data_IF_067652651404
#
_entry.id   IF_067652651404
#
_cell.length_a   1.000
_cell.length_b   1.000
_cell.length_c   1.000
_cell.angle_alpha   90.00
_cell.angle_beta   90.00
_cell.angle_gamma   90.00
#
_symmetry.space_group_name_H-M   'P 1'
#
loop_
_entity.id
_entity.type
_entity.pdbx_description
1 polymer ?
#
# COMPACT_ATOMS: atom_id res chain seq x y z
N UNK A 1 16.14 18.68 -4.43
CA UNK A 1 16.35 16.66 -4.67
C UNK A 1 15.25 16.27 -3.77
N UNK A 2 14.72 14.95 -4.29
CA UNK A 2 14.11 14.59 -3.52
C UNK A 2 14.15 12.91 -3.85
N UNK A 3 13.54 12.22 -2.95
CA UNK A 3 13.22 11.05 -2.57
C UNK A 3 12.44 9.84 -3.51
N UNK A 4 12.41 9.04 -4.18
CA UNK A 4 11.76 7.90 -4.47
C UNK A 4 12.31 6.81 -3.31
N UNK A 5 10.97 6.18 -2.90
CA UNK A 5 10.93 4.88 -1.98
C UNK A 5 10.19 4.03 -2.99
N UNK A 6 11.20 3.18 -3.05
CA UNK A 6 10.87 1.48 -3.60
C UNK A 6 10.79 0.63 -2.31
N UNK A 7 9.28 0.03 -2.35
CA UNK A 7 9.21 -0.98 -1.03
C UNK A 7 10.13 -1.83 -0.83
N UNK A 8 10.54 -2.47 -1.80
CA UNK A 8 11.30 -4.09 -1.85
C UNK A 8 12.95 -3.24 -1.04
N UNK A 9 13.34 -2.57 -1.42
CA UNK A 9 14.13 -1.72 -0.83
C UNK A 9 14.29 -1.53 0.74
N UNK A 10 13.38 -0.79 0.89
CA UNK A 10 13.10 -0.61 2.53
C UNK A 10 13.35 -2.33 3.19
N UNK A 11 12.33 -3.07 2.51
CA UNK A 11 12.62 -4.62 3.03
C UNK A 11 14.07 -5.25 3.09
N UNK A 12 14.78 -4.71 2.35
CA UNK A 12 16.25 -5.47 2.07
C UNK A 12 17.17 -4.63 3.61
N UNK A 13 16.38 -4.46 4.23
CA UNK A 13 17.35 -3.07 5.50
C UNK A 13 16.77 -4.16 6.49
N UNK A 14 16.14 -5.43 6.25
CA UNK A 14 15.85 -7.12 7.19
C UNK A 14 15.57 -7.07 8.59
N UNK A 15 13.87 -5.52 8.30
CA UNK A 15 13.47 -5.12 9.40
C UNK A 15 13.35 -4.16 10.48
N UNK A 16 14.62 -3.87 10.16
CA UNK A 16 14.90 -2.25 11.04
C UNK A 16 14.18 -1.31 10.44
N UNK A 17 13.71 -0.99 9.75
CA UNK A 17 12.62 0.21 9.09
C UNK A 17 11.62 -0.73 8.17
N UNK A 18 9.98 -0.05 8.66
CA UNK A 18 8.98 -0.48 8.17
C UNK A 18 9.17 0.55 6.59
N UNK A 19 8.47 0.45 5.67
CA UNK A 19 8.61 1.21 4.47
C UNK A 19 7.18 2.49 5.13
N UNK A 20 5.99 2.20 5.83
CA UNK A 20 5.46 2.91 6.34
C UNK A 20 6.19 4.37 7.44
N UNK A 21 7.26 3.83 8.05
CA UNK A 21 8.09 4.46 8.62
C UNK A 21 9.10 5.49 7.39
N UNK A 22 9.45 4.96 6.54
CA UNK A 22 10.49 5.74 5.31
C UNK A 22 9.35 6.68 4.77
N UNK A 23 8.39 6.23 4.34
CA UNK A 23 7.31 7.36 4.07
C UNK A 23 6.81 8.23 4.34
N UNK A 24 6.83 8.34 6.15
CA UNK A 24 6.33 8.79 7.04
C UNK A 24 7.69 9.91 7.01
N UNK A 25 8.86 9.16 7.71
CA UNK A 25 9.72 10.44 7.32
C UNK A 25 10.13 11.26 6.09
N UNK A 26 9.89 10.15 4.83
CA UNK A 26 10.07 11.09 3.50
C UNK A 26 9.27 12.63 3.65
N UNK A 27 7.71 12.14 3.55
CA UNK A 27 6.68 13.33 3.93
C UNK A 27 6.67 13.98 4.96
N UNK A 28 7.09 14.31 6.13
CA UNK A 28 7.92 15.42 7.57
C UNK A 28 9.33 16.14 6.64
N UNK A 29 9.93 15.74 6.12
CA UNK A 29 10.80 16.57 5.39
C UNK A 29 10.13 16.52 3.87
N UNK A 30 9.43 17.15 3.61
CA UNK A 30 8.82 17.19 2.40
C UNK A 30 10.18 16.53 1.06
N UNK A 31 9.71 15.25 0.93
CA UNK A 31 10.86 14.72 0.20
C UNK A 31 10.47 13.78 -0.66
N UNK A 32 9.30 13.29 0.03
CA UNK A 32 8.93 12.00 -0.82
C UNK A 32 8.42 12.72 -2.19
N UNK A 33 8.60 12.26 -2.88
CA UNK A 33 8.44 12.54 -4.55
C UNK A 33 7.87 11.95 -5.28
N UNK A 34 8.15 10.20 -5.36
CA UNK A 34 7.91 9.07 -5.73
C UNK A 34 7.49 7.97 -4.95
N UNK A 35 6.54 7.34 -5.12
CA UNK A 35 7.05 5.66 -4.47
C UNK A 35 6.46 4.64 -5.36
N UNK A 36 7.67 3.65 -5.89
CA UNK A 36 7.60 2.59 -6.17
C UNK A 36 6.97 1.37 -5.58
N UNK A 37 5.93 1.06 -5.60
CA UNK A 37 4.89 -0.06 -4.78
C UNK A 37 5.59 -1.52 -5.55
N UNK A 38 6.06 -2.54 -4.17
CA UNK A 38 5.96 -3.87 -4.98
C UNK A 38 6.43 -4.16 -3.61
N UNK A 39 6.77 -5.57 -3.82
CA UNK A 39 6.95 -6.49 -2.06
C UNK A 39 7.95 -7.02 -2.15
N UNK A 40 8.61 -7.88 -1.40
CA UNK A 40 9.82 -8.64 -1.46
C UNK A 40 9.98 -9.58 0.07
N UNK A 41 10.52 -10.62 0.47
CA UNK A 41 10.48 -11.16 1.64
C UNK A 41 11.74 -10.78 2.46
N UNK A 42 12.33 -9.38 1.41
CA UNK A 42 13.35 -8.87 2.49
C UNK A 42 14.54 -9.05 2.25
N UNK A 43 15.33 -10.63 1.74
CA UNK A 43 16.47 -10.86 1.08
C UNK A 43 16.88 -10.30 -0.13
N UNK A 44 16.14 -10.21 -0.93
CA UNK A 44 16.66 -9.29 -2.30
C UNK A 44 15.33 -8.62 -2.89
N UNK A 45 15.69 -7.80 -3.45
CA UNK A 45 14.48 -6.98 -4.35
C UNK A 45 13.92 -8.53 -5.52
N UNK A 46 12.25 -9.03 -5.42
CA UNK A 46 12.29 -9.41 -6.29
C UNK A 46 10.74 -9.21 -7.15
N UNK A 47 10.81 -7.36 -7.03
CA UNK A 47 9.56 -6.93 -7.45
C UNK A 47 8.46 -7.57 -7.73
N UNK A 48 7.94 -8.20 -6.36
CA UNK A 48 6.46 -9.00 -6.49
C UNK A 48 5.68 -7.75 -5.79
N UNK A 49 3.97 -8.70 -6.84
CA UNK A 49 3.36 -7.95 -6.37
C UNK A 49 3.13 -6.89 -5.55
N UNK A 50 2.31 -6.02 -5.37
CA UNK A 50 2.49 -5.00 -4.07
C UNK A 50 1.65 -5.21 -3.08
N UNK A 51 1.73 -5.71 -1.46
CA UNK A 51 1.32 -6.24 -0.89
C UNK A 51 1.31 -7.56 -0.59
N UNK A 52 1.65 -8.49 -1.36
CA UNK A 52 1.55 -9.85 -1.34
C UNK A 52 2.04 -10.47 0.51
N UNK A 53 3.45 -9.93 0.75
CA UNK A 53 4.41 -10.18 1.69
C UNK A 53 3.43 -9.44 3.07
N UNK A 54 3.34 -7.73 3.27
CA UNK A 54 3.62 -6.99 3.76
C UNK A 54 2.01 -6.27 3.90
N UNK A 55 0.84 -6.49 3.55
CA UNK A 55 -0.36 -5.85 3.36
C UNK A 55 -0.58 -4.69 4.71
N UNK A 56 -0.21 -5.14 5.60
CA UNK A 56 -0.55 -4.30 7.32
C UNK A 56 0.65 -2.94 6.92
N UNK A 57 1.89 -3.33 6.66
CA UNK A 57 2.87 -2.13 6.32
C UNK A 57 2.43 -1.32 4.89
N UNK A 58 2.26 -1.97 3.90
CA UNK A 58 1.66 -1.44 2.62
C UNK A 58 0.33 -0.12 3.16
N UNK A 59 -0.81 -1.07 4.02
CA UNK A 59 -1.75 -0.28 4.61
C UNK A 59 -1.19 1.13 5.02
N UNK A 60 -0.56 0.85 6.31
CA UNK A 60 -0.05 1.75 6.42
C UNK A 60 0.82 3.07 6.33
N UNK A 61 1.31 2.78 4.84
CA UNK A 61 2.60 3.52 4.09
C UNK A 61 1.33 4.18 3.73
N UNK A 62 0.17 3.85 2.71
CA UNK A 62 -1.22 4.30 2.28
C UNK A 62 -1.33 5.38 3.53
N UNK A 63 -1.63 4.99 4.72
CA UNK A 63 -2.05 6.32 5.43
C UNK A 63 -1.20 7.23 6.00
N UNK A 64 0.09 7.23 5.88
CA UNK A 64 0.43 8.42 6.14
C UNK A 64 0.78 9.67 4.93
N UNK A 65 0.76 8.67 3.66
CA UNK A 65 0.68 9.31 2.62
C UNK A 65 -0.75 9.76 2.67
N UNK A 66 -2.12 9.52 2.54
CA UNK A 66 -3.39 10.00 2.60
C UNK A 66 -3.65 11.05 3.95
N UNK A 67 -2.87 10.58 5.17
CA UNK A 67 -3.11 11.78 6.15
C UNK A 67 -2.71 13.07 6.05
N UNK A 68 -0.81 12.78 5.27
CA UNK A 68 -0.48 14.31 5.23
C UNK A 68 -0.57 15.15 3.95
N UNK A 69 -1.87 14.56 2.95
CA UNK A 69 -2.19 14.71 1.93
C UNK A 69 -0.95 14.36 0.41
N UNK A 70 -0.20 13.68 0.67
CA UNK A 70 0.43 13.53 -0.33
C UNK A 70 -0.37 12.91 -1.84
N UNK A 71 0.01 13.92 -3.11
CA UNK A 71 -0.37 13.99 -3.67
C UNK A 71 0.58 13.16 -5.16
N UNK A 72 1.65 12.72 -4.70
CA UNK A 72 2.55 12.17 -5.65
C UNK A 72 1.61 11.05 -6.21
N UNK A 73 3.21 10.70 -7.44
CA UNK A 73 2.77 9.52 -8.49
C UNK A 73 2.98 8.07 -7.85
N UNK A 74 2.24 7.16 -8.70
CA UNK A 74 2.62 6.13 -8.06
C UNK A 74 2.80 5.16 -9.13
N UNK A 75 4.04 4.40 -9.03
CA UNK A 75 4.41 3.35 -10.10
C UNK A 75 4.74 2.05 -9.62
N UNK A 76 4.05 1.21 -10.01
CA UNK A 76 4.10 -0.22 -9.43
C UNK A 76 5.36 -0.38 -10.20
N UNK A 77 6.71 -1.01 -9.53
CA UNK A 77 8.02 -1.46 -9.92
C UNK A 77 7.80 -2.79 -10.16
N UNK A 78 7.23 -3.67 -10.51
CA UNK A 78 7.05 -4.93 -10.62
C UNK A 78 7.52 -5.79 -11.86
N UNK A 79 7.94 -7.07 -11.98
CA UNK A 79 8.78 -7.73 -12.51
C UNK A 79 8.04 -9.41 -12.68
N UNK A 80 7.01 -9.45 -12.64
CA UNK A 80 5.77 -10.99 -11.95
C UNK A 80 6.42 -11.93 -13.36
N UNK A 81 7.29 -12.90 -12.68
CA UNK A 81 8.14 -13.91 -13.58
C UNK A 81 7.27 -15.08 -13.97
N UNK A 82 6.39 -15.65 -12.83
CA UNK A 82 4.94 -16.48 -12.59
C UNK A 82 3.36 -16.17 -12.89
N UNK A 83 3.24 -15.08 -12.77
CA UNK A 83 2.13 -14.46 -13.76
C UNK A 83 1.83 -13.64 -14.87
N UNK A 84 0.61 -13.37 -14.96
CA UNK A 84 0.13 -12.43 -15.90
C UNK A 84 0.91 -10.91 -15.83
N UNK A 85 1.67 -10.47 -16.34
CA UNK A 85 2.00 -9.08 -16.65
C UNK A 85 1.38 -7.73 -16.43
N UNK A 86 -0.24 -7.86 -17.13
CA UNK A 86 -0.76 -6.91 -17.05
C UNK A 86 -1.96 -7.15 -15.85
N UNK A 87 -2.33 -8.47 -15.53
CA UNK A 87 -3.15 -8.76 -14.64
C UNK A 87 -2.41 -8.72 -13.50
N UNK A 88 -0.79 -8.93 -13.20
CA UNK A 88 0.03 -8.49 -11.61
C UNK A 88 -0.37 -6.83 -11.52
N UNK A 89 -0.17 -5.79 -12.87
CA UNK A 89 0.09 -4.79 -12.96
C UNK A 89 -1.69 -4.31 -12.44
N UNK A 90 -2.62 -4.54 -13.13
CA UNK A 90 -3.68 -4.04 -12.57
C UNK A 90 -4.37 -4.67 -10.63
N UNK A 91 -3.55 -5.76 -10.43
CA UNK A 91 -3.41 -6.20 -9.40
C UNK A 91 -2.82 -5.33 -8.11
N UNK A 92 -2.07 -4.91 -8.51
CA UNK A 92 -1.00 -3.91 -7.78
C UNK A 92 -1.61 -2.49 -7.45
N UNK A 93 -2.25 -2.24 -8.24
CA UNK A 93 -2.82 -0.58 -8.79
C UNK A 93 -4.23 -0.33 -7.84
N UNK A 94 -5.05 -1.99 -8.24
CA UNK A 94 -6.44 -2.54 -7.25
C UNK A 94 -5.63 -1.81 -6.07
N UNK A 95 -4.75 -2.73 -5.54
CA UNK A 95 -4.44 -2.69 -4.07
C UNK A 95 -3.99 -1.81 -3.89
N UNK A 96 -3.61 -0.81 -4.40
CA UNK A 96 -3.24 0.83 -3.45
C UNK A 96 -4.40 1.79 -3.57
N UNK A 97 -5.30 1.48 -4.54
CA UNK A 97 -6.60 2.12 -4.47
C UNK A 97 -7.40 1.69 -3.05
N UNK A 98 -7.10 0.39 -3.24
CA UNK A 98 -8.00 -0.31 -2.07
C UNK A 98 -7.48 0.25 -0.49
N UNK A 99 -6.25 0.45 -0.49
CA UNK A 99 -5.10 0.78 1.09
C UNK A 99 -5.69 2.27 0.96
N UNK A 100 -5.49 3.33 -0.16
CA UNK A 100 -5.90 4.47 -0.09
C UNK A 100 -7.08 4.75 0.65
N UNK A 101 -8.36 4.43 -0.19
CA UNK A 101 -9.70 4.09 0.39
C UNK A 101 -10.12 3.68 1.39
N UNK A 102 -9.04 2.75 2.20
CA UNK A 102 -9.22 2.44 3.79
C UNK A 102 -8.69 3.41 5.12
N UNK A 103 -6.93 4.09 3.88
CA UNK A 103 -6.85 5.39 4.92
C UNK A 103 -7.41 6.22 5.34
N UNK A 104 -8.48 6.72 4.23
CA UNK A 104 -9.01 7.78 4.01
C UNK A 104 -10.25 7.56 5.05
N UNK A 105 -11.29 5.93 5.30
CA UNK A 105 -11.81 5.68 5.71
C UNK A 105 -11.42 5.80 7.46
N UNK A 106 -10.22 5.22 7.52
CA UNK A 106 -9.91 5.45 8.78
C UNK A 106 -9.55 7.17 9.32
N UNK A 107 -9.77 8.34 8.39
CA UNK A 107 -9.53 9.44 8.60
C UNK A 107 -10.57 10.17 9.11
N UNK A 108 -11.84 9.15 8.48
CA UNK A 108 -13.37 9.93 8.86
C UNK A 108 -14.22 9.17 9.91
N UNK A 109 -15.34 10.17 10.63
CA UNK A 109 -16.02 9.25 11.66
C UNK A 109 -16.85 8.89 10.73
N UNK A 110 -17.05 7.39 11.99
CA UNK A 110 -16.73 7.06 13.20
C UNK A 110 -15.37 6.18 13.25
N UNK A 111 -14.80 6.10 12.22
CA UNK A 111 -13.53 5.41 12.63
C UNK A 111 -12.21 6.27 12.82
N UNK A 112 -12.08 7.62 12.60
CA UNK A 112 -11.15 8.10 12.95
C UNK A 112 -11.05 8.28 14.54
N UNK A 113 -11.94 8.45 14.94
CA UNK A 113 -12.28 8.28 16.79
C UNK A 113 -11.76 6.99 16.95
N UNK A 114 -12.29 6.00 16.74
CA UNK A 114 -11.87 4.43 16.99
C UNK A 114 -10.09 4.05 16.82
N UNK A 115 -9.67 4.71 16.05
CA UNK A 115 -8.30 4.62 15.61
C UNK A 115 -7.60 5.59 16.43
N UNK A 116 -7.50 6.66 17.42
CA UNK A 116 -7.33 7.16 18.37
C UNK A 116 -7.64 6.86 19.49
N UNK A 117 -8.96 6.51 19.98
CA UNK A 117 -8.92 5.32 21.43
C UNK A 117 -8.35 4.32 21.49
N UNK A 118 -7.97 3.55 20.37
CA UNK A 118 -7.26 2.15 19.44
C UNK A 118 -5.42 2.28 20.11
N UNK A 119 -5.18 3.51 18.96
CA UNK A 119 -3.76 4.34 19.36
C UNK A 119 -3.53 4.79 20.85
N UNK A 120 -4.30 5.16 21.53
CA UNK A 120 -4.45 5.76 23.36
C UNK A 120 -4.52 4.66 24.10
N UNK A 121 -5.03 3.24 23.84
CA UNK A 121 -4.84 2.11 24.72
C UNK A 121 -3.34 1.64 24.93
N UNK A 122 -2.73 2.30 24.10
CA UNK A 122 -1.44 1.20 24.04
C UNK A 122 -1.41 -0.05 24.06
N UNK A 123 -2.43 -0.70 23.55
CA UNK A 123 -2.24 -2.08 23.63
C UNK A 123 -2.35 -2.68 21.90
N UNK A 124 -1.59 -3.57 21.18
CA UNK A 124 -2.21 -3.35 20.07
C UNK A 124 -2.80 -4.15 19.80
N UNK A 125 -3.70 -4.95 20.56
CA UNK A 125 -4.56 -6.24 20.60
C UNK A 125 -6.30 -5.25 20.27
N UNK A 126 -5.77 -3.63 20.19
CA UNK A 126 -7.14 -2.93 20.55
C UNK A 126 -6.70 -2.47 18.30
N UNK A 127 -5.84 -2.00 18.21
CA UNK A 127 -5.74 -1.71 17.14
C UNK A 127 -5.91 -2.89 16.03
N UNK A 128 -5.75 -4.28 16.21
CA UNK A 128 -6.29 -5.35 15.46
C UNK A 128 -7.67 -5.33 15.41
N UNK A 129 -8.07 -6.00 16.48
CA UNK A 129 -9.60 -5.38 16.82
C UNK A 129 -10.42 -4.83 15.49
N UNK A 130 -10.07 -3.34 15.46
CA UNK A 130 -10.47 -2.25 15.02
C UNK A 130 -9.75 -2.59 13.25
N UNK A 131 -8.98 -3.36 12.82
CA UNK A 131 -8.30 -4.00 11.80
C UNK A 131 -9.57 -4.78 10.75
N UNK A 132 -9.51 -5.79 12.20
CA UNK A 132 -10.66 -6.85 11.92
C UNK A 132 -11.86 -6.74 11.04
N UNK A 133 -12.58 -5.73 12.03
CA UNK A 133 -13.78 -4.74 11.68
C UNK A 133 -13.57 -3.84 9.99
N UNK A 134 -12.27 -2.99 10.05
CA UNK A 134 -12.23 -2.29 8.85
C UNK A 134 -11.97 -3.57 7.66
N UNK A 135 -11.30 -4.31 7.92
CA UNK A 135 -11.09 -5.55 6.66
C UNK A 135 -11.86 -6.20 6.11
N UNK A 136 -13.05 -6.62 7.23
CA UNK A 136 -14.18 -7.41 6.65
C UNK A 136 -15.09 -6.50 6.17
N UNK A 137 -15.29 -5.46 6.13
CA UNK A 137 -16.19 -4.43 5.78
C UNK A 137 -16.37 -4.76 4.02
N UNK A 138 -17.67 -4.21 3.44
CA UNK A 138 -17.68 -4.69 2.52
C UNK A 138 -17.40 -2.72 2.16
N UNK A 139 -16.14 -2.85 1.07
CA UNK A 139 -15.32 -1.90 0.69
C UNK A 139 -15.80 -1.31 -1.04
N UNK A 140 -16.21 -0.04 -1.02
CA UNK A 140 -16.48 0.60 -2.39
C UNK A 140 -15.19 1.20 -2.56
N UNK A 141 -14.50 0.77 -3.37
CA UNK A 141 -13.32 1.05 -4.18
C UNK A 141 -12.93 1.48 -5.92
N UNK A 142 -12.49 2.24 -6.15
CA UNK A 142 -12.20 2.79 -7.67
C UNK A 142 -11.76 1.28 -7.87
N UNK A 143 -12.19 0.21 -8.29
CA UNK A 143 -11.49 -0.91 -8.90
C UNK A 143 -11.63 -1.06 -10.38
N UNK A 144 -10.33 -1.52 -11.68
CA UNK A 144 -10.21 -1.66 -12.87
C UNK A 144 -10.39 -3.21 -12.67
N UNK A 145 -11.16 -3.65 -13.04
CA UNK A 145 -11.48 -5.34 -13.83
C UNK A 145 -10.37 -5.97 -14.08
N UNK A 146 -9.87 -7.35 -13.44
CA UNK A 146 -8.99 -8.02 -13.68
C UNK A 146 -9.20 -8.81 -15.27
N UNK A 147 -10.28 -8.66 -15.69
CA UNK A 147 -10.42 -9.32 -16.84
C UNK A 147 -9.99 -8.32 -18.38
N UNK A 148 -9.70 -7.35 -17.86
CA UNK A 148 -9.27 -6.27 -18.78
C UNK A 148 -8.03 -7.03 -19.23
N UNK A 149 -6.61 -7.28 -18.79
CA UNK A 149 -6.09 -8.24 -19.20
C UNK A 149 -6.46 -9.07 -20.37
N UNK A 150 -7.35 -9.59 -19.86
CA UNK A 150 -7.97 -10.83 -21.16
C UNK A 150 -8.50 -9.84 -22.62
N UNK A 151 -8.95 -8.79 -22.07
CA UNK A 151 -9.12 -8.18 -23.83
C UNK A 151 -8.20 -7.30 -24.02
N UNK A 152 -6.98 -7.22 -23.91
CA UNK A 152 -6.20 -6.50 -24.39
C UNK A 152 -5.58 -7.68 -25.10
N UNK A 153 -5.28 -8.43 -24.67
CA UNK A 153 -4.63 -9.89 -25.39
C UNK A 153 -5.40 -10.49 -26.39
N UNK A 154 -7.08 -9.89 -26.88
CA UNK A 154 -7.56 -10.07 -27.70
C UNK A 154 -7.32 -9.52 -29.18
N UNK A 155 -6.96 -7.89 -28.68
CA UNK A 155 -7.20 -6.97 -29.80
C UNK A 155 -5.84 -7.20 -30.24
N UNK A 156 -4.45 -7.86 -29.78
CA UNK A 156 -2.86 -7.71 -30.16
C UNK A 156 -2.30 -9.13 -31.02
N UNK A 157 -3.73 -10.04 -31.29
CA UNK A 157 -3.44 -11.46 -32.37
C UNK A 157 -4.21 -10.59 -33.45
#
# INVERSE_FOLDING_TARGET
MGVNIEDAHVYLLGGHQTVADAVDLCLEAGRLFLRHPNDSLGKIDTDDVFGKYHPLDALEACYYEVSKGYDGAYEPDIFPKDDDRLRAFIASINQISKFRTYARILMEEPWAKKLEEAKRSGKPSKVYELLDELLTMKLDYPKIPLDLADRFRKDVL
#
